data_IF_316283007730
#
_entry.id   IF_316283007730
#
_cell.length_a   1.000
_cell.length_b   1.000
_cell.length_c   1.000
_cell.angle_alpha   90.00
_cell.angle_beta   90.00
_cell.angle_gamma   90.00
#
_symmetry.space_group_name_H-M   'P 1'
#
loop_
_entity.id
_entity.type
_entity.pdbx_description
1 polymer ?
#
# COMPACT_ATOMS: atom_id res chain seq x y z
N UNK A 1 -4.04 -6.22 -14.29
CA UNK A 1 -2.64 -5.66 -14.92
C UNK A 1 -3.05 -4.19 -15.15
N UNK A 2 -3.97 -3.53 -16.02
CA UNK A 2 -4.08 -2.16 -16.59
C UNK A 2 -4.38 -1.26 -15.46
N UNK A 3 -5.77 -1.86 -14.80
CA UNK A 3 -6.27 -1.10 -13.66
C UNK A 3 -5.21 -1.03 -12.91
N UNK A 4 -4.29 -1.33 -12.51
CA UNK A 4 -2.93 -1.07 -11.32
C UNK A 4 -2.50 -0.10 -12.07
N UNK A 5 -1.89 -0.28 -13.01
CA UNK A 5 -0.95 0.78 -13.96
C UNK A 5 -1.74 1.74 -14.38
N UNK A 6 -2.56 2.31 -14.45
CA UNK A 6 -3.46 3.21 -14.59
C UNK A 6 -3.97 3.89 -13.46
N UNK A 7 -4.01 3.11 -12.21
CA UNK A 7 -4.13 4.13 -11.34
C UNK A 7 -2.95 4.16 -10.74
N UNK A 8 -1.85 3.73 -10.49
CA UNK A 8 -0.14 4.67 -10.71
C UNK A 8 0.29 5.54 -11.75
N UNK A 9 -0.53 5.61 -12.88
CA UNK A 9 -0.63 6.78 -13.57
C UNK A 9 -1.32 7.86 -13.31
N UNK A 10 -2.31 7.48 -12.94
CA UNK A 10 -3.09 8.92 -12.71
C UNK A 10 -2.77 9.36 -11.09
N UNK A 11 -2.18 8.37 -10.03
CA UNK A 11 -1.92 9.34 -9.07
C UNK A 11 -0.23 9.80 -8.84
N UNK A 12 0.58 10.04 -10.32
CA UNK A 12 1.59 10.52 -10.89
C UNK A 12 2.72 10.02 -9.81
N UNK A 13 2.96 8.66 -9.24
CA UNK A 13 3.83 8.34 -8.45
C UNK A 13 4.67 7.89 -8.52
N UNK A 14 5.53 7.74 -9.94
CA UNK A 14 6.51 7.10 -10.30
C UNK A 14 6.79 7.68 -11.87
N UNK A 15 7.72 7.57 -12.64
CA UNK A 15 8.04 7.72 -13.54
C UNK A 15 9.47 6.70 -14.30
N UNK A 16 9.63 6.29 -15.49
CA UNK A 16 10.56 5.21 -16.11
C UNK A 16 11.65 6.17 -16.34
N UNK A 17 12.99 5.78 -16.01
CA UNK A 17 14.34 6.94 -15.92
C UNK A 17 15.07 5.88 -16.37
N UNK A 18 16.67 5.85 -16.84
CA UNK A 18 17.79 4.66 -16.73
C UNK A 18 18.02 5.11 -15.38
N UNK A 19 18.52 3.60 -15.25
CA UNK A 19 18.77 3.57 -13.60
C UNK A 19 20.31 4.04 -13.74
N UNK A 20 20.45 5.31 -12.60
CA UNK A 20 21.64 5.82 -12.37
C UNK A 20 22.79 4.31 -11.87
N UNK A 21 23.97 4.55 -11.44
CA UNK A 21 24.66 4.07 -10.53
C UNK A 21 24.37 3.85 -9.14
N UNK A 22 23.08 3.26 -9.19
CA UNK A 22 22.43 2.23 -7.78
C UNK A 22 21.92 1.22 -8.35
N UNK A 23 21.35 0.40 -7.21
CA UNK A 23 20.62 -0.81 -7.19
C UNK A 23 19.52 -0.36 -7.29
N UNK A 24 18.54 -1.16 -8.24
CA UNK A 24 17.48 -1.15 -8.63
C UNK A 24 17.01 -2.81 -7.91
N UNK A 25 15.50 -1.98 -7.11
CA UNK A 25 14.47 -2.94 -6.51
C UNK A 25 13.92 -3.77 -7.13
N UNK A 26 13.75 -5.31 -7.21
CA UNK A 26 13.28 -6.40 -8.12
C UNK A 26 12.19 -6.46 -7.58
N UNK A 27 10.78 -6.11 -8.47
CA UNK A 27 9.53 -6.29 -8.01
C UNK A 27 8.82 -7.37 -8.65
N UNK A 28 7.36 -7.77 -8.31
CA UNK A 28 6.91 -9.18 -9.34
C UNK A 28 5.50 -8.36 -8.98
N UNK A 29 4.53 -8.95 -10.38
CA UNK A 29 3.25 -8.85 -10.50
C UNK A 29 2.64 -10.01 -9.41
N UNK A 30 1.69 -9.88 -8.41
CA UNK A 30 0.81 -10.53 -7.59
C UNK A 30 -0.53 -10.60 -7.95
N UNK A 31 -1.20 -11.48 -8.09
CA UNK A 31 -2.22 -11.94 -9.15
C UNK A 31 -3.38 -12.72 -7.33
N UNK A 32 -4.39 -11.77 -7.15
CA UNK A 32 -5.34 -12.25 -5.96
C UNK A 32 -6.78 -12.78 -6.56
N UNK A 33 -7.45 -13.64 -6.23
CA UNK A 33 -8.36 -13.73 -6.64
C UNK A 33 -9.32 -13.69 -5.59
N UNK A 34 -10.05 -12.91 -5.58
CA UNK A 34 -11.08 -12.44 -4.49
C UNK A 34 -12.32 -13.41 -4.21
N UNK A 35 -13.16 -13.57 -3.71
CA UNK A 35 -14.13 -14.29 -3.47
C UNK A 35 -15.10 -13.93 -2.29
N UNK A 36 -16.50 -14.03 -2.63
CA UNK A 36 -17.58 -13.96 -1.67
C UNK A 36 -17.75 -14.85 -0.87
N UNK A 37 -18.57 -14.56 0.20
CA UNK A 37 -18.79 -15.65 1.26
C UNK A 37 -19.24 -16.89 0.74
N UNK A 38 -19.93 -16.46 -0.37
CA UNK A 38 -20.67 -17.85 -1.08
C UNK A 38 -20.28 -18.34 -1.50
N UNK A 39 -18.67 -18.56 -1.93
CA UNK A 39 -17.85 -18.92 -2.81
C UNK A 39 -17.57 -18.23 -4.01
N UNK A 40 -18.27 -17.54 -4.74
CA UNK A 40 -18.51 -16.70 -6.20
C UNK A 40 -17.25 -15.68 -5.96
N UNK A 41 -16.56 -15.87 -6.97
CA UNK A 41 -15.51 -14.99 -7.60
C UNK A 41 -15.74 -13.34 -7.62
N UNK A 42 -15.60 -12.48 -6.67
CA UNK A 42 -15.74 -11.47 -6.29
C UNK A 42 -14.92 -10.16 -7.05
N UNK A 43 -13.75 -10.78 -7.02
CA UNK A 43 -12.95 -9.58 -7.56
C UNK A 43 -11.70 -10.12 -8.33
N UNK A 44 -11.03 -10.06 -9.62
CA UNK A 44 -9.44 -10.35 -9.40
C UNK A 44 -8.89 -9.04 -9.20
N UNK A 45 -7.68 -9.02 -8.43
CA UNK A 45 -6.87 -8.57 -7.79
C UNK A 45 -5.51 -8.30 -8.18
N UNK A 46 -4.45 -7.21 -8.57
CA UNK A 46 -3.69 -7.31 -9.08
C UNK A 46 -2.75 -6.68 -9.28
N UNK A 47 -1.71 -6.77 -8.12
CA UNK A 47 -0.83 -5.73 -7.38
C UNK A 47 0.54 -5.70 -7.81
N UNK A 48 1.29 -4.59 -7.81
CA UNK A 48 2.85 -4.77 -8.10
C UNK A 48 3.24 -4.45 -6.38
N UNK A 49 4.49 -5.57 -6.45
CA UNK A 49 5.10 -5.44 -5.26
C UNK A 49 6.22 -5.64 -4.84
N UNK A 50 7.25 -5.31 -4.39
CA UNK A 50 8.78 -5.11 -4.35
C UNK A 50 9.03 -6.10 -3.85
N UNK A 51 9.81 -7.06 -4.38
CA UNK A 51 10.59 -8.16 -3.93
C UNK A 51 11.28 -7.92 -2.51
N UNK A 52 11.03 -7.07 -1.19
CA UNK A 52 11.97 -6.45 -0.14
C UNK A 52 12.82 -7.53 0.60
N UNK A 53 13.09 -8.80 0.26
CA UNK A 53 13.98 -9.76 0.73
C UNK A 53 15.12 -9.40 0.93
N UNK A 54 15.63 -8.58 -0.05
CA UNK A 54 16.97 -8.04 -0.30
C UNK A 54 17.22 -6.80 0.64
N UNK A 55 16.48 -5.84 1.25
CA UNK A 55 16.33 -4.72 2.09
C UNK A 55 17.00 -4.84 2.79
N UNK A 56 18.13 -4.43 3.27
CA UNK A 56 19.04 -4.88 4.72
C UNK A 56 18.77 -3.28 5.67
N UNK A 57 18.18 -3.50 6.64
CA UNK A 57 18.03 -2.44 8.30
C UNK A 57 19.29 -1.85 7.53
N UNK A 58 19.16 -0.16 8.11
CA UNK A 58 20.18 1.14 7.99
C UNK A 58 21.01 0.88 6.29
N UNK A 59 20.73 0.20 5.56
CA UNK A 59 21.24 0.45 4.23
C UNK A 59 20.05 0.77 3.08
N UNK A 60 19.11 0.67 3.22
CA UNK A 60 18.20 0.63 2.03
C UNK A 60 16.84 1.25 2.73
N UNK A 61 16.52 0.91 4.14
CA UNK A 61 15.88 1.67 5.11
C UNK A 61 15.94 1.98 6.64
N UNK A 62 15.82 3.21 6.99
CA UNK A 62 15.93 3.36 7.98
C UNK A 62 14.86 4.12 9.17
N UNK A 63 13.60 3.90 8.50
CA UNK A 63 12.15 4.15 9.49
C UNK A 63 11.26 3.60 8.70
N UNK A 64 10.94 2.01 9.75
CA UNK A 64 9.67 1.46 9.49
C UNK A 64 8.66 1.70 9.97
N UNK A 65 7.99 2.89 10.15
CA UNK A 65 6.97 3.02 10.96
C UNK A 65 5.41 3.00 10.40
N UNK A 66 4.89 2.03 10.45
CA UNK A 66 3.57 1.76 9.71
C UNK A 66 2.49 2.41 11.17
N UNK A 67 1.76 3.17 10.80
CA UNK A 67 0.73 4.16 11.97
C UNK A 67 0.05 2.98 12.18
N UNK A 68 0.13 2.03 13.06
CA UNK A 68 -0.85 0.93 13.80
C UNK A 68 -1.96 1.75 14.62
N UNK A 69 -3.00 2.39 14.44
CA UNK A 69 -3.89 2.88 15.54
C UNK A 69 -3.99 1.78 16.53
N UNK A 70 -4.15 2.00 18.11
CA UNK A 70 -4.06 1.36 18.56
C UNK A 70 -5.74 1.07 19.20
N UNK A 71 -6.21 -0.45 19.34
CA UNK A 71 -7.23 -1.06 19.87
C UNK A 71 -8.06 0.15 21.28
N UNK A 72 -7.00 0.31 21.89
CA UNK A 72 -7.11 0.78 23.15
C UNK A 72 -8.03 2.54 22.86
N UNK A 73 -7.07 2.74 21.58
CA UNK A 73 -7.94 4.14 21.48
C UNK A 73 -9.30 4.28 20.82
N UNK A 74 -9.36 3.26 19.91
CA UNK A 74 -10.67 2.63 18.97
C UNK A 74 -11.90 2.30 19.88
N UNK A 75 -11.53 1.62 21.13
CA UNK A 75 -12.74 1.21 22.03
C UNK A 75 -13.41 2.91 22.44
N UNK A 76 -11.93 3.45 23.34
CA UNK A 76 -12.25 4.86 23.88
C UNK A 76 -12.89 5.82 23.19
N UNK A 77 -12.83 5.66 21.86
CA UNK A 77 -13.73 6.61 20.85
C UNK A 77 -14.87 6.17 20.82
N UNK A 78 -15.04 4.77 20.76
CA UNK A 78 -16.35 4.27 20.47
C UNK A 78 -17.45 4.37 22.20
N UNK A 79 -16.45 3.98 23.01
CA UNK A 79 -17.34 4.30 24.36
C UNK A 79 -17.69 6.18 24.56
N UNK A 80 -16.92 6.94 24.22
CA UNK A 80 -17.39 8.18 24.28
C UNK A 80 -18.28 8.16 23.49
N UNK A 81 -18.64 8.00 21.91
CA UNK A 81 -19.84 7.95 21.15
C UNK A 81 -20.83 7.44 21.71
N UNK A 82 -21.10 6.46 21.97
CA UNK A 82 -22.04 5.42 22.71
C UNK A 82 -22.81 6.41 23.57
N UNK A 83 -21.47 6.55 24.96
CA UNK A 83 -22.09 7.61 25.90
C UNK A 83 -23.04 9.25 25.66
N UNK A 84 -22.05 9.43 24.42
CA UNK A 84 -23.13 10.92 23.88
C UNK A 84 -24.14 10.92 22.77
N UNK A 85 -24.06 9.24 22.69
CA UNK A 85 -25.72 8.93 21.54
C UNK A 85 -25.08 9.59 20.46
N UNK A 86 -23.78 10.08 19.97
CA UNK A 86 -23.36 9.92 18.68
C UNK A 86 -23.35 8.75 17.49
N UNK A 87 -23.51 9.50 16.50
CA UNK A 87 -23.62 8.37 15.43
C UNK A 87 -22.18 8.36 14.18
N UNK A 88 -21.63 7.21 14.65
CA UNK A 88 -20.30 6.90 14.09
C UNK A 88 -20.13 5.66 13.00
N UNK A 89 -19.44 6.92 11.76
CA UNK A 89 -18.84 6.08 10.45
C UNK A 89 -17.49 6.15 10.35
N UNK A 90 -17.39 4.68 9.50
CA UNK A 90 -16.11 4.21 9.61
C UNK A 90 -15.90 4.75 7.73
N UNK A 91 -15.02 5.26 7.04
CA UNK A 91 -14.53 5.64 5.78
C UNK A 91 -12.96 4.30 6.04
N UNK A 92 -13.28 3.42 4.78
CA UNK A 92 -12.00 2.70 4.45
C UNK A 92 -11.83 3.43 3.06
N UNK A 93 -10.46 4.16 3.21
CA UNK A 93 -10.16 4.82 1.91
C UNK A 93 -9.08 3.53 1.16
N UNK A 94 -9.34 3.24 -0.14
CA UNK A 94 -9.15 2.15 -0.79
C UNK A 94 -7.50 1.98 -1.29
N UNK A 95 -6.78 3.30 -1.04
CA UNK A 95 -5.30 3.35 -1.50
C UNK A 95 -4.56 4.42 -0.70
N UNK A 96 -5.54 4.11 0.70
CA UNK A 96 -4.39 4.64 1.90
C UNK A 96 -3.08 3.98 2.05
N UNK A 97 -2.16 3.98 1.05
CA UNK A 97 -0.74 4.33 1.57
C UNK A 97 -1.24 6.03 1.61
N UNK A 98 -0.85 6.52 2.80
CA UNK A 98 -0.82 7.91 3.09
C UNK A 98 -0.19 8.69 2.17
N UNK A 99 -0.49 9.73 1.59
CA UNK A 99 -0.06 10.81 0.22
C UNK A 99 1.39 11.40 0.91
N UNK A 100 2.35 10.51 1.94
CA UNK A 100 3.20 10.99 2.35
C UNK A 100 4.36 11.24 1.56
N UNK A 101 5.24 12.27 0.56
CA UNK A 101 5.93 12.22 0.26
C UNK A 101 7.09 11.13 0.27
N UNK A 102 7.90 10.71 -0.66
CA UNK A 102 8.79 10.10 0.16
C UNK A 102 10.28 10.79 0.07
N UNK A 103 10.67 10.75 1.86
CA UNK A 103 11.96 11.85 1.66
C UNK A 103 13.20 10.82 0.24
N UNK A 104 12.97 9.53 0.58
CA UNK A 104 14.32 8.78 -0.22
C UNK A 104 13.98 8.39 -1.94
N UNK A 105 14.87 8.74 -2.64
CA UNK A 105 14.12 8.51 -4.27
C UNK A 105 14.75 6.84 -4.40
N UNK A 106 13.55 5.84 -4.55
CA UNK A 106 13.75 4.20 -5.23
C UNK A 106 13.45 3.74 -6.35
N UNK A 107 14.65 3.00 -6.70
CA UNK A 107 14.29 2.43 -7.99
C UNK A 107 13.61 1.17 -8.21
N UNK A 108 12.76 0.45 -9.08
CA UNK A 108 12.74 -0.35 -9.08
C UNK A 108 12.60 -0.71 -10.28
N UNK A 109 12.80 -2.28 -10.79
CA UNK A 109 13.50 -2.70 -11.93
C UNK A 109 11.41 -2.91 -12.71
N UNK A 110 11.27 -2.41 -13.72
CA UNK A 110 10.37 -1.95 -14.93
C UNK A 110 10.45 -3.52 -15.06
N UNK A 111 9.37 -4.63 -14.77
CA UNK A 111 9.05 -5.67 -15.46
C UNK A 111 8.43 -5.78 -16.84
N UNK A 112 9.63 -5.82 -17.50
CA UNK A 112 9.63 -6.15 -19.08
C UNK A 112 8.25 -7.75 -18.85
N UNK A 113 7.29 -7.28 -19.26
CA UNK A 113 5.82 -8.61 -19.42
C UNK A 113 6.93 -9.56 -20.72
#
# INVERSE_FOLDING_TARGET
>A
MDEEIDSLKENKTWQVEDLPRCQAISCRWVFTLKSNADGNIDKYKTRLVIKSFNQRERANYNRTFSPVAKMTTIRSIRSVAANKKMHLAQFYVSTVFLYGELEETIYIMQLSG
#
